data_IF_311847427993
#
_entry.id   IF_311847427993
#
_cell.length_a   1.000
_cell.length_b   1.000
_cell.length_c   1.000
_cell.angle_alpha   90.00
_cell.angle_beta   90.00
_cell.angle_gamma   90.00
#
_symmetry.space_group_name_H-M   'P 1'
#
loop_
_entity.id
_entity.type
_entity.pdbx_description
1 polymer ?
#
# COMPACT_ATOMS: atom_id res chain seq x y z
N UNK A 1 13.34 -4.85 1.37
CA UNK A 1 11.75 -4.98 1.20
C UNK A 1 11.44 -3.85 2.22
N UNK A 2 10.59 -3.15 1.93
CA UNK A 2 9.84 -1.88 2.81
C UNK A 2 8.34 -2.05 2.65
N UNK A 3 7.55 -2.09 4.02
CA UNK A 3 6.35 -2.96 4.03
C UNK A 3 5.94 -1.64 5.02
N UNK A 4 4.89 -0.66 4.23
CA UNK A 4 4.50 0.55 4.53
C UNK A 4 3.19 0.14 6.63
N UNK A 5 2.49 -0.71 6.29
CA UNK A 5 1.82 -1.25 7.65
C UNK A 5 2.94 -1.42 8.66
N UNK A 6 3.89 -1.34 8.61
CA UNK A 6 5.01 -2.03 9.81
C UNK A 6 5.61 0.04 10.53
N UNK A 7 5.51 1.45 9.57
CA UNK A 7 5.93 1.99 9.60
C UNK A 7 5.50 2.84 10.67
N UNK A 8 4.45 2.55 11.25
CA UNK A 8 3.28 3.76 12.36
C UNK A 8 3.15 3.39 13.29
N UNK A 9 3.52 2.48 14.01
CA UNK A 9 3.60 1.44 15.05
C UNK A 9 4.73 1.69 16.59
N UNK A 10 5.95 1.82 15.48
CA UNK A 10 6.80 1.69 16.49
C UNK A 10 8.11 2.73 16.67
N UNK A 11 9.05 2.72 17.19
CA UNK A 11 9.85 3.98 17.21
C UNK A 11 9.96 5.13 16.40
N UNK A 12 9.92 6.25 16.59
CA UNK A 12 10.16 7.68 15.73
C UNK A 12 11.41 7.05 14.44
N UNK A 13 10.94 7.77 13.44
CA UNK A 13 12.21 6.81 12.16
C UNK A 13 12.54 5.73 12.08
N UNK A 14 11.55 4.92 12.49
CA UNK A 14 11.21 3.60 11.65
C UNK A 14 11.93 3.62 10.60
N UNK A 15 12.73 2.06 10.44
CA UNK A 15 13.24 1.99 9.06
C UNK A 15 12.35 1.55 7.61
N UNK A 16 11.11 1.56 8.20
CA UNK A 16 9.74 1.42 7.16
C UNK A 16 9.50 2.74 7.10
N UNK A 17 9.35 4.18 7.04
CA UNK A 17 9.35 5.25 6.85
C UNK A 17 9.72 5.56 5.88
N UNK A 18 9.12 6.32 4.63
CA UNK A 18 9.35 6.63 3.23
C UNK A 18 10.66 7.48 3.30
N UNK A 19 10.90 8.36 4.14
CA UNK A 19 12.13 9.35 4.54
C UNK A 19 13.24 8.64 4.93
N UNK A 20 13.37 7.37 5.06
CA UNK A 20 14.23 6.79 5.53
C UNK A 20 14.96 5.37 4.66
N UNK A 21 14.06 5.48 3.31
CA UNK A 21 14.36 4.20 2.26
C UNK A 21 15.47 4.67 1.48
N UNK A 22 16.21 3.47 1.11
CA UNK A 22 16.88 3.79 -0.25
C UNK A 22 16.49 3.34 -1.39
N UNK A 23 17.43 3.65 -2.57
CA UNK A 23 16.54 3.48 -3.67
C UNK A 23 16.50 1.85 -4.55
N UNK A 24 17.83 1.34 -3.81
CA UNK A 24 17.81 -0.17 -4.12
C UNK A 24 16.95 -0.91 -3.48
N UNK A 25 15.23 -0.38 -3.28
CA UNK A 25 14.66 -1.16 -2.77
C UNK A 25 13.20 -1.57 -2.93
N UNK A 26 12.62 -2.61 -2.28
CA UNK A 26 11.06 -2.73 -3.03
C UNK A 26 10.26 -1.72 -1.95
N UNK A 27 9.27 -1.40 -2.14
CA UNK A 27 8.41 -0.72 -0.93
C UNK A 27 6.85 -1.35 -1.43
N UNK A 28 6.14 -1.88 -0.38
CA UNK A 28 4.99 -2.43 -0.13
C UNK A 28 3.68 -1.50 0.50
N UNK A 29 2.87 -1.43 -0.02
CA UNK A 29 1.71 -1.37 1.14
C UNK A 29 1.62 -2.30 2.50
N UNK A 30 1.57 -3.40 1.75
CA UNK A 30 1.11 -4.88 2.57
C UNK A 30 1.63 -5.94 1.82
N UNK A 31 1.78 -7.10 2.38
CA UNK A 31 2.09 -8.10 1.49
C UNK A 31 0.76 -8.89 1.18
N UNK A 32 0.53 -10.30 0.90
CA UNK A 32 -0.61 -11.24 1.13
C UNK A 32 -0.69 -12.04 2.19
N UNK A 33 0.55 -11.80 3.13
CA UNK A 33 0.47 -12.60 4.97
C UNK A 33 0.18 -10.95 5.80
N UNK A 34 -0.34 -9.89 5.53
CA UNK A 34 -0.45 -8.66 6.00
C UNK A 34 -2.06 -8.38 5.76
N UNK A 35 -2.75 -7.58 6.87
CA UNK A 35 -3.96 -7.32 6.38
C UNK A 35 -4.44 -6.39 5.47
N UNK A 36 -5.36 -6.64 4.84
CA UNK A 36 -5.34 -4.88 3.82
C UNK A 36 -5.33 -3.56 4.50
N UNK A 37 -4.99 -2.63 3.94
CA UNK A 37 -4.29 -1.51 4.01
C UNK A 37 -5.94 -0.35 4.80
N UNK A 38 -6.98 -1.03 5.15
CA UNK A 38 -8.59 -0.46 5.34
C UNK A 38 -8.67 -1.51 6.15
N UNK A 39 -7.80 -2.90 6.82
CA UNK A 39 -8.30 -3.56 7.68
C UNK A 39 -7.20 -3.41 8.59
N UNK A 40 -6.18 -3.07 8.48
CA UNK A 40 -4.74 -2.53 9.38
C UNK A 40 -5.28 -1.24 10.23
N UNK A 41 -5.58 -0.42 9.13
CA UNK A 41 -6.10 1.25 9.99
C UNK A 41 -7.18 0.64 10.61
N UNK A 42 -8.50 -0.11 10.55
CA UNK A 42 -9.52 -0.40 11.44
C UNK A 42 -8.86 -1.49 12.52
N UNK A 43 -7.59 -1.71 12.47
CA UNK A 43 -7.68 -2.84 13.42
C UNK A 43 -6.61 -1.64 14.77
N UNK A 44 -5.84 -0.73 13.99
CA UNK A 44 -5.08 -0.11 14.05
C UNK A 44 -5.14 1.00 15.56
N UNK A 45 -4.40 1.16 16.68
CA UNK A 45 -4.54 2.01 17.56
C UNK A 45 -4.63 3.51 17.13
N UNK A 46 -4.97 4.24 17.67
CA UNK A 46 -5.27 5.67 17.97
C UNK A 46 -3.87 6.37 17.33
N UNK A 47 -2.81 5.69 17.94
CA UNK A 47 -1.95 6.40 17.87
C UNK A 47 -1.01 6.14 16.89
N UNK A 48 -1.24 4.99 16.15
CA UNK A 48 -0.79 4.43 15.13
C UNK A 48 -1.42 5.42 13.74
N UNK A 49 -2.84 5.35 14.02
CA UNK A 49 -3.62 6.29 12.74
C UNK A 49 -3.25 7.98 13.26
N UNK A 50 -3.35 8.19 14.37
CA UNK A 50 -2.43 9.90 14.16
C UNK A 50 -0.91 10.06 13.46
N UNK A 51 -0.51 8.83 13.75
CA UNK A 51 0.87 8.95 13.14
C UNK A 51 1.19 9.29 11.85
N UNK A 52 0.05 8.31 10.96
CA UNK A 52 0.15 8.26 9.38
C UNK A 52 -0.57 9.85 8.79
N UNK A 53 -2.00 9.94 9.42
CA UNK A 53 -2.03 10.76 9.37
C UNK A 53 -1.59 12.03 9.57
N UNK A 54 -0.45 12.92 10.42
CA UNK A 54 0.51 13.64 10.55
C UNK A 54 1.13 13.14 9.10
N UNK A 55 1.87 12.01 9.64
CA UNK A 55 3.10 12.14 8.50
C UNK A 55 2.41 12.13 7.08
N UNK A 56 1.29 12.17 6.45
CA UNK A 56 0.60 12.43 4.95
C UNK A 56 -0.23 13.68 5.20
N UNK A 57 -0.36 14.48 5.95
CA UNK A 57 -1.53 15.54 6.16
C UNK A 57 -2.77 14.92 5.41
N UNK A 58 -3.18 13.95 6.10
CA UNK A 58 -4.43 13.14 5.52
C UNK A 58 -5.59 13.44 6.41
N UNK A 59 -7.32 13.06 6.18
CA UNK A 59 -7.69 12.53 6.89
C UNK A 59 -7.97 11.38 7.28
N UNK A 60 -7.21 10.30 6.27
CA UNK A 60 -7.83 8.87 6.26
C UNK A 60 -8.64 8.29 5.76
N UNK A 61 -9.52 8.72 5.53
CA UNK A 61 -11.14 8.97 4.80
C UNK A 61 -10.79 7.88 3.50
N UNK A 62 -9.41 7.75 2.88
CA UNK A 62 -9.22 6.66 1.89
C UNK A 62 -7.46 5.98 1.64
N UNK A 63 -7.73 6.03 3.29
CA UNK A 63 -6.30 5.39 3.56
C UNK A 63 -5.83 4.21 3.15
N UNK A 64 -6.11 3.32 2.25
CA UNK A 64 -5.34 2.09 1.23
C UNK A 64 -5.05 3.03 -0.35
N UNK A 65 -5.95 4.27 -1.03
CA UNK A 65 -5.28 4.68 -1.67
C UNK A 65 -4.25 6.03 -1.13
N UNK A 66 -4.56 6.56 0.23
CA UNK A 66 -3.55 7.22 0.87
C UNK A 66 -1.97 6.59 0.77
N UNK A 67 -1.82 5.43 1.40
CA UNK A 67 -0.91 4.30 1.70
C UNK A 67 -0.09 3.52 0.12
N UNK A 68 -1.15 4.03 -0.83
CA UNK A 68 -0.80 3.60 -2.30
C UNK A 68 -0.34 4.47 -2.66
N UNK A 69 -0.49 5.87 -2.27
CA UNK A 69 0.09 7.18 -3.25
C UNK A 69 1.51 7.42 -2.28
N UNK A 70 1.98 7.17 -1.13
CA UNK A 70 2.76 7.04 -0.37
C UNK A 70 3.68 6.02 -0.66
N UNK A 71 3.81 4.63 -1.05
CA UNK A 71 4.46 3.84 -1.62
C UNK A 71 4.63 4.36 -2.98
N UNK A 72 4.26 4.85 -3.87
CA UNK A 72 4.88 5.26 -5.12
C UNK A 72 5.03 6.57 -5.11
N UNK A 73 5.14 7.48 -4.34
CA UNK A 73 5.89 8.68 -3.63
C UNK A 73 7.29 8.60 -3.20
N UNK A 74 7.54 7.05 -2.94
CA UNK A 74 8.99 7.12 -2.00
C UNK A 74 9.72 7.04 -2.86
N UNK A 75 11.61 6.91 -2.58
CA UNK A 75 12.37 6.36 -3.35
C UNK A 75 12.35 5.06 -3.94
N UNK A 76 12.12 4.69 -3.37
CA UNK A 76 11.77 2.59 -3.31
C UNK A 76 11.83 2.38 -5.57
N UNK A 77 12.74 1.89 -6.02
CA UNK A 77 13.03 1.78 -7.43
C UNK A 77 11.34 0.87 -7.86
N UNK A 78 10.93 0.14 -6.72
CA UNK A 78 9.76 -0.43 -6.87
C UNK A 78 8.90 -0.46 -6.00
N UNK A 79 7.74 -0.18 -6.63
CA UNK A 79 6.54 0.34 -5.57
C UNK A 79 5.73 -0.72 -5.89
N UNK A 80 4.79 -1.82 -4.37
CA UNK A 80 3.51 -2.88 -5.16
C UNK A 80 2.88 -2.09 -4.23
N UNK A 81 1.32 -2.60 -4.69
CA UNK A 81 0.07 -2.53 -3.92
C UNK A 81 -0.60 -3.60 -4.32
N UNK A 82 -1.72 -3.73 -3.54
CA UNK A 82 -2.46 -5.04 -3.71
C UNK A 82 -3.32 -5.03 -3.97
N UNK A 83 -4.18 -5.74 -5.10
CA UNK A 83 -5.28 -5.70 -5.52
C UNK A 83 -6.59 -5.05 -4.51
N UNK A 84 -6.74 -5.99 -3.18
CA UNK A 84 -7.34 -5.94 -2.57
C UNK A 84 -7.29 -3.99 -1.88
N UNK A 85 -6.35 -3.56 -2.37
CA UNK A 85 -5.61 -1.94 -1.56
C UNK A 85 -6.67 -1.14 -2.16
N UNK A 86 -5.91 -1.47 -3.45
CA UNK A 86 -6.83 -0.44 -5.01
C UNK A 86 -8.38 -0.98 -4.88
N UNK A 87 -9.12 -1.74 -4.46
CA UNK A 87 -10.56 -1.56 -4.17
C UNK A 87 -10.46 -1.37 -3.05
N UNK A 88 -9.98 -0.89 -2.64
CA UNK A 88 -10.30 -0.23 -1.01
C UNK A 88 -10.91 -1.50 0.39
N UNK A 89 -10.80 -2.99 0.12
CA UNK A 89 -11.43 -3.91 0.72
C UNK A 89 -11.06 -3.77 1.68
N UNK A 90 -11.91 -4.47 3.31
CA UNK A 90 -11.57 -4.86 4.50
C UNK A 90 -11.19 -6.43 4.49
N UNK A 91 -10.99 -6.29 5.43
CA UNK A 91 -10.26 -8.14 5.74
C UNK A 91 -11.05 -9.46 5.62
N UNK A 92 -12.54 -8.64 5.06
CA UNK A 92 -12.68 -10.24 4.32
C UNK A 92 -11.91 -10.31 2.55
N UNK A 93 -11.42 -9.32 2.32
CA UNK A 93 -10.02 -9.55 1.61
C UNK A 93 -8.78 -9.98 1.83
N UNK A 94 -8.99 -10.48 2.69
CA UNK A 94 -7.51 -10.56 3.59
C UNK A 94 -6.78 -12.08 3.04
N UNK A 95 -5.64 -12.18 2.26
CA UNK A 95 -5.16 -13.24 1.40
C UNK A 95 -4.84 -14.57 2.30
N UNK A 96 -3.76 -14.27 3.53
CA UNK A 96 -3.61 -15.29 4.09
C UNK A 96 -3.70 -14.86 5.74
N UNK A 97 -3.57 -15.50 6.80
CA UNK A 97 -3.22 -15.67 8.01
C UNK A 97 -2.18 -16.55 8.64
N UNK A 98 -1.07 -15.91 8.93
CA UNK A 98 0.76 -16.41 9.16
C UNK A 98 0.21 -17.05 11.30
N UNK A 99 0.53 -18.28 10.62
CA UNK A 99 0.21 -19.18 11.87
C UNK A 99 -0.95 -20.41 11.92
N UNK A 100 -2.22 -19.67 11.25
CA UNK A 100 -3.39 -20.42 10.97
C UNK A 100 -3.30 -21.38 10.28
N UNK A 101 -4.45 -22.41 10.14
CA UNK A 101 -4.22 -23.85 9.63
C UNK A 101 -5.43 -23.94 9.04
N UNK A 102 -5.42 -23.92 7.61
CA UNK A 102 -6.88 -23.76 6.41
C UNK A 102 -7.47 -22.54 6.42
N UNK A 103 -8.50 -22.50 5.40
CA UNK A 103 -9.31 -21.31 5.51
C UNK A 103 -8.34 -20.18 4.70
N UNK A 104 -7.38 -20.41 4.17
CA UNK A 104 -6.80 -19.16 3.42
C UNK A 104 -6.42 -19.34 1.67
N UNK A 105 -5.65 -18.37 1.36
CA UNK A 105 -5.47 -18.49 0.08
C UNK A 105 -6.80 -18.53 -1.29
N UNK A 106 -8.02 -18.08 -0.91
CA UNK A 106 -9.12 -18.01 -1.06
C UNK A 106 -10.24 -16.99 -2.03
N UNK A 107 -9.26 -15.99 -1.41
CA UNK A 107 -9.11 -14.40 -2.25
C UNK A 107 -9.66 -14.04 -3.34
N UNK A 108 -10.32 -13.87 -4.04
CA UNK A 108 -10.66 -13.67 -5.64
C UNK A 108 -11.46 -12.60 -6.08
N UNK A 109 -10.74 -12.09 -7.22
CA UNK A 109 -12.36 -10.28 -7.65
C UNK A 109 -12.43 -11.20 -8.90
N UNK A 110 -13.99 -10.73 -9.32
CA UNK A 110 -14.71 -10.82 -10.23
C UNK A 110 -13.95 -9.73 -11.10
N UNK A 111 -14.24 -10.12 -12.34
CA UNK A 111 -13.94 -8.68 -13.41
C UNK A 111 -14.49 -7.44 -13.65
N UNK A 112 -15.41 -7.31 -13.27
CA UNK A 112 -15.99 -5.65 -13.18
C UNK A 112 -15.82 -5.54 -11.96
N UNK A 113 -15.20 -5.86 -10.72
CA UNK A 113 -14.25 -5.10 -9.81
C UNK A 113 -13.36 -4.56 -10.33
N UNK A 114 -12.48 -4.96 -11.46
CA UNK A 114 -11.36 -4.07 -12.30
C UNK A 114 -12.32 -2.94 -13.04
N UNK A 115 -12.55 -1.97 -12.47
CA UNK A 115 -13.03 -0.64 -12.92
C UNK A 115 -11.94 0.60 -13.71
N UNK A 116 -12.43 0.91 -14.52
CA UNK A 116 -11.85 2.60 -15.72
C UNK A 116 -11.47 3.37 -14.36
N UNK A 117 -11.99 3.66 -13.78
CA UNK A 117 -11.78 4.76 -12.45
C UNK A 117 -10.62 4.05 -11.72
N UNK A 118 -10.29 2.94 -11.39
CA UNK A 118 -8.99 1.99 -10.62
C UNK A 118 -8.18 2.34 -11.64
N UNK A 119 -8.03 1.97 -13.17
CA UNK A 119 -6.85 1.93 -14.15
C UNK A 119 -7.11 3.33 -13.70
N UNK A 120 -7.63 4.17 -14.35
CA UNK A 120 -7.16 5.76 -14.45
C UNK A 120 -6.47 6.26 -13.36
N UNK A 121 -6.91 6.44 -11.79
CA UNK A 121 -6.47 6.47 -10.83
C UNK A 121 -4.79 6.25 -10.44
N UNK A 122 -4.67 4.69 -11.22
CA UNK A 122 -3.38 4.24 -10.67
C UNK A 122 -2.58 4.69 -11.95
N UNK A 123 -3.18 4.78 -13.38
CA UNK A 123 -2.26 5.49 -14.24
C UNK A 123 -1.86 7.09 -13.71
N UNK A 124 -2.41 7.90 -13.39
CA UNK A 124 -2.26 9.09 -12.65
C UNK A 124 -1.44 8.98 -11.85
N UNK A 125 -1.53 8.55 -11.05
CA UNK A 125 -0.24 7.94 -9.62
C UNK A 125 0.74 7.79 -10.35
N UNK A 126 0.93 6.98 -11.52
CA UNK A 126 2.57 6.03 -12.11
C UNK A 126 2.85 7.33 -12.66
N UNK A 127 2.28 8.16 -13.31
CA UNK A 127 2.82 9.11 -13.73
C UNK A 127 3.16 10.41 -13.15
N UNK A 128 2.64 10.71 -12.09
CA UNK A 128 2.76 11.57 -11.93
C UNK A 128 4.09 11.21 -10.66
N UNK A 129 4.34 10.08 -9.97
CA UNK A 129 5.63 9.57 -9.77
C UNK A 129 6.21 9.13 -10.53
N UNK A 130 6.92 9.19 -11.65
CA UNK A 130 7.72 9.11 -12.66
C UNK A 130 7.87 7.33 -12.97
N UNK A 131 6.96 6.30 -12.50
CA UNK A 131 7.13 5.12 -12.38
C UNK A 131 6.55 4.76 -13.78
N UNK A 132 6.53 5.30 -14.91
CA UNK A 132 5.96 5.06 -16.22
C UNK A 132 7.23 4.11 -16.74
N UNK A 133 7.27 3.05 -17.88
CA UNK A 133 8.20 2.77 -18.68
C UNK A 133 8.78 3.70 -19.13
N UNK A 134 10.58 3.70 -19.26
CA UNK A 134 10.92 4.60 -19.91
C UNK A 134 10.81 4.41 -21.96
N UNK A 135 10.69 5.37 -22.08
CA UNK A 135 10.15 4.98 -23.61
C UNK A 135 12.18 5.03 -23.92
N UNK A 136 11.59 4.10 -25.16
CA UNK A 136 12.47 3.54 -26.26
C UNK A 136 13.49 4.13 -26.63
N UNK A 137 12.62 5.83 -26.83
CA UNK A 137 13.74 6.66 -28.06
C UNK A 137 14.65 7.69 -27.06
N UNK A 138 15.39 6.93 -25.79
CA UNK A 138 16.25 7.93 -24.88
C UNK A 138 17.51 7.41 -24.51
N UNK A 139 18.50 6.67 -25.55
CA UNK A 139 19.59 6.43 -25.63
C UNK A 139 20.51 7.31 -26.76
#
# INVERSE_FOLDING_TARGET
>A
MKILQFAFGGERNSNFLPHTFDKNSVVYTGTHDNETVLGWYRNATESERDHIRRYMQISGQHISWDMTRLAYASVSNTAVATLQDLMGLGNEARMNFPGKVGGYWRWRYLPHMLTQDIAQRLGDMTELYGRVPLSEEGN
#
